data_IF_669983554731
#
_entry.id   IF_669983554731
#
_cell.length_a   1.000
_cell.length_b   1.000
_cell.length_c   1.000
_cell.angle_alpha   90.00
_cell.angle_beta   90.00
_cell.angle_gamma   90.00
#
_symmetry.space_group_name_H-M   'P 1'
#
loop_
_entity.id
_entity.type
_entity.pdbx_description
1 polymer ?
#
# COMPACT_ATOMS: atom_id res chain seq x y z
N UNK A 1 -12.01 -11.84 7.69
CA UNK A 1 -11.85 -10.97 8.95
C UNK A 1 -11.05 -10.16 7.81
N UNK A 2 -11.34 -8.50 7.66
CA UNK A 2 -10.89 -7.51 7.01
C UNK A 2 -9.49 -7.41 6.79
N UNK A 3 -9.23 -7.55 7.77
CA UNK A 3 -7.78 -7.08 8.03
C UNK A 3 -6.69 -8.45 7.40
N UNK A 4 -7.05 -9.97 7.39
CA UNK A 4 -6.39 -10.77 6.78
C UNK A 4 -7.15 -10.58 5.38
N UNK A 5 -8.12 -10.22 5.01
CA UNK A 5 -8.45 -10.11 3.36
C UNK A 5 -7.47 -9.31 2.39
N UNK A 6 -7.16 -7.80 3.53
CA UNK A 6 -6.83 -7.01 2.70
C UNK A 6 -5.37 -7.45 2.72
N UNK A 7 -4.58 -8.17 3.88
CA UNK A 7 -3.36 -8.93 3.57
C UNK A 7 -3.45 -9.72 2.87
N UNK A 8 -3.83 -10.94 2.32
CA UNK A 8 -4.25 -11.62 1.48
C UNK A 8 -4.67 -10.88 -0.16
N UNK A 9 -5.29 -9.72 -0.41
CA UNK A 9 -5.16 -9.15 -1.41
C UNK A 9 -4.05 -8.65 -1.80
N UNK A 10 -3.34 -8.28 -1.14
CA UNK A 10 -1.86 -7.55 -1.08
C UNK A 10 -0.77 -8.49 -1.60
N UNK A 11 -0.90 -9.54 -0.71
CA UNK A 11 -0.04 -10.99 -1.27
C UNK A 11 -0.46 -11.44 -2.85
N UNK A 12 -1.59 -11.08 -3.04
CA UNK A 12 -1.69 -11.85 -4.43
C UNK A 12 -1.33 -10.92 -5.73
N UNK A 13 -2.05 -9.31 -5.30
CA UNK A 13 -1.61 -8.30 -6.04
C UNK A 13 -0.07 -7.88 -6.22
N UNK A 14 0.52 -7.97 -5.23
CA UNK A 14 1.98 -7.44 -5.09
C UNK A 14 1.99 -5.87 -4.58
N UNK A 15 2.15 -5.08 -5.35
CA UNK A 15 1.71 -3.53 -5.07
C UNK A 15 0.71 -2.78 -5.88
N UNK A 16 0.14 -2.29 -4.76
CA UNK A 16 -1.49 -1.47 -5.04
C UNK A 16 -1.29 -0.38 -4.85
N UNK A 17 -2.31 0.63 -5.61
CA UNK A 17 -2.48 1.73 -5.29
C UNK A 17 -3.43 2.17 -4.35
N UNK A 18 -3.20 3.32 -2.89
CA UNK A 18 -4.61 3.05 -1.96
C UNK A 18 -5.79 3.39 -3.02
N UNK A 19 -5.52 4.39 -3.68
CA UNK A 19 -7.03 4.16 -4.35
C UNK A 19 -7.61 3.09 -4.94
N UNK A 20 -6.87 2.19 -5.45
CA UNK A 20 -7.19 0.71 -5.77
C UNK A 20 -8.01 0.12 -4.38
N UNK A 21 -7.36 0.30 -3.45
CA UNK A 21 -7.32 -0.55 -1.77
C UNK A 21 -9.05 -0.26 -1.70
N UNK A 22 -9.21 1.44 -1.87
CA UNK A 22 -10.51 1.86 -1.42
C UNK A 22 -11.33 1.74 -1.61
N UNK A 23 -11.19 1.44 -3.13
CA UNK A 23 -12.36 0.90 -4.31
C UNK A 23 -12.85 -0.25 -3.95
N UNK A 24 -11.87 -1.52 -3.76
CA UNK A 24 -11.96 -2.95 -4.04
C UNK A 24 -13.09 -3.20 -2.36
N UNK A 25 -12.40 -2.43 -1.05
CA UNK A 25 -12.87 -2.95 -0.35
C UNK A 25 -13.73 -1.55 0.30
N UNK A 26 -14.43 -0.83 -0.60
CA UNK A 26 -15.46 -0.08 -0.66
C UNK A 26 -15.43 0.50 1.05
N UNK A 27 -13.78 1.38 1.26
CA UNK A 27 -13.41 2.18 2.55
C UNK A 27 -13.23 3.84 2.32
N UNK A 28 -13.10 4.16 2.82
CA UNK A 28 -12.58 5.62 3.43
C UNK A 28 -11.29 5.62 3.78
N UNK A 29 -10.64 6.41 3.66
CA UNK A 29 -8.74 6.61 3.89
C UNK A 29 -8.92 6.52 5.00
N UNK A 30 -9.17 7.01 6.41
CA UNK A 30 -9.30 7.20 7.37
C UNK A 30 -9.45 5.93 8.20
N UNK A 31 -10.57 4.68 7.06
CA UNK A 31 -10.91 3.58 7.49
C UNK A 31 -9.69 2.63 7.17
N UNK A 32 -9.14 2.39 5.84
CA UNK A 32 -8.10 2.02 5.45
C UNK A 32 -6.90 2.32 6.58
N UNK A 33 -6.54 3.14 6.72
CA UNK A 33 -5.40 4.16 7.35
C UNK A 33 -5.36 2.96 9.09
N UNK A 34 -6.47 2.94 9.13
CA UNK A 34 -6.76 2.32 10.78
C UNK A 34 -6.46 0.74 10.57
N UNK A 35 -7.05 0.17 9.51
CA UNK A 35 -6.83 -0.84 9.48
C UNK A 35 -5.37 -1.57 8.53
N UNK A 36 -4.98 -0.69 7.90
CA UNK A 36 -3.37 -0.90 7.91
C UNK A 36 -2.34 -0.99 8.82
N UNK A 37 -3.00 0.01 9.10
CA UNK A 37 -1.34 0.52 10.74
C UNK A 37 -0.77 -0.72 11.47
N UNK A 38 -1.89 -1.73 11.82
CA UNK A 38 -1.32 -2.78 12.77
C UNK A 38 -0.18 -3.66 11.89
N UNK A 39 -0.57 -3.62 10.00
CA UNK A 39 -0.18 -4.09 9.66
C UNK A 39 1.25 -3.37 9.26
N UNK A 40 1.10 -2.49 8.93
CA UNK A 40 3.03 -1.93 9.08
C UNK A 40 3.29 -1.94 9.90
N UNK A 41 2.85 -1.41 11.31
CA UNK A 41 3.57 -2.05 12.42
C UNK A 41 4.57 -3.48 12.69
N UNK A 42 3.63 -4.30 12.29
CA UNK A 42 4.05 -5.52 11.95
C UNK A 42 5.28 -5.89 11.21
N UNK A 43 5.26 -5.04 10.65
CA UNK A 43 6.22 -5.20 9.40
C UNK A 43 5.89 -6.07 7.72
N UNK A 44 4.43 -6.25 8.50
CA UNK A 44 4.09 -7.17 6.96
C UNK A 44 3.77 -6.65 6.00
N UNK A 45 3.09 -4.90 5.85
CA UNK A 45 2.90 -4.80 4.70
C UNK A 45 4.02 -3.23 4.68
N UNK A 46 4.31 -2.73 3.71
CA UNK A 46 5.02 -1.39 3.53
C UNK A 46 4.44 -0.33 2.57
N UNK A 47 4.28 0.87 3.07
CA UNK A 47 3.75 2.09 2.11
C UNK A 47 4.95 2.70 1.96
N UNK A 48 4.29 2.58 0.13
CA UNK A 48 5.86 3.69 -0.70
C UNK A 48 4.45 4.41 -1.22
N UNK A 49 5.07 5.84 -0.97
CA UNK A 49 4.80 7.02 -1.61
C UNK A 49 5.96 7.42 -3.48
N UNK A 50 4.61 7.88 -3.89
CA UNK A 50 5.56 8.16 -5.36
C UNK A 50 5.05 9.39 -5.39
N UNK A 51 6.32 10.02 -5.57
CA UNK A 51 6.13 11.96 -5.71
C UNK A 51 5.84 12.16 -6.98
N UNK A 52 4.82 13.13 -7.44
CA UNK A 52 4.94 13.00 -8.69
C UNK A 52 5.07 14.77 -9.51
N UNK A 53 6.44 14.85 -8.94
CA UNK A 53 6.31 16.03 -9.12
C UNK A 53 6.35 17.26 -7.94
N UNK A 54 6.60 18.90 -7.84
CA UNK A 54 6.17 19.52 -7.05
C UNK A 54 4.95 19.68 -6.55
N UNK A 55 4.02 20.12 -8.07
CA UNK A 55 2.95 20.40 -7.59
C UNK A 55 1.49 19.47 -7.95
N UNK A 56 1.76 18.01 -8.36
CA UNK A 56 0.86 16.96 -8.01
C UNK A 56 0.87 16.29 -6.67
N UNK A 57 -0.10 15.93 -6.76
CA UNK A 57 -0.74 14.94 -5.33
C UNK A 57 0.31 13.99 -5.50
N UNK A 58 1.15 13.51 -4.38
CA UNK A 58 1.61 12.16 -4.37
C UNK A 58 0.69 10.60 -4.72
N UNK A 59 1.19 9.56 -5.44
CA UNK A 59 0.77 8.48 -5.22
C UNK A 59 1.30 7.22 -3.93
N UNK A 60 -0.40 7.42 -3.21
CA UNK A 60 0.79 6.03 -2.51
C UNK A 60 0.15 4.55 -2.68
N UNK A 61 1.05 3.72 -2.45
CA UNK A 61 1.13 2.41 -2.68
C UNK A 61 1.47 1.28 -1.23
N UNK A 62 0.77 0.04 -1.50
CA UNK A 62 1.14 -0.78 -0.58
C UNK A 62 1.32 -2.12 -0.74
N UNK A 63 2.65 -2.43 -0.67
CA UNK A 63 3.00 -3.89 -1.15
C UNK A 63 3.13 -4.71 0.31
N UNK A 64 3.10 -5.97 0.54
CA UNK A 64 3.67 -7.21 1.53
C UNK A 64 4.94 -7.10 1.36
N UNK A 65 5.55 -6.90 2.75
CA UNK A 65 7.27 -6.87 2.26
C UNK A 65 7.81 -8.69 2.01
N UNK A 66 7.27 -9.58 2.13
CA UNK A 66 7.72 -10.80 1.52
C UNK A 66 7.56 -11.00 -0.25
N UNK A 67 7.57 -10.11 -0.79
CA UNK A 67 7.71 -10.07 -2.33
C UNK A 67 8.27 -8.71 -2.11
N UNK A 68 9.39 -9.29 -2.80
CA UNK A 68 10.84 -8.84 -3.56
C UNK A 68 10.09 -7.48 -3.66
N UNK A 69 11.59 -6.60 -2.55
CA UNK A 69 11.80 -5.22 -2.78
C UNK A 69 11.94 -5.10 -4.26
N UNK A 70 11.20 -4.26 -5.01
CA UNK A 70 11.29 -3.46 -6.34
C UNK A 70 12.82 -2.78 -6.28
N UNK A 71 13.91 -2.95 -6.65
CA UNK A 71 15.34 -2.69 -6.91
C UNK A 71 14.59 -0.77 -7.54
N UNK A 72 14.45 -0.02 -6.60
CA UNK A 72 14.66 1.39 -6.85
C UNK A 72 15.86 1.74 -7.68
N UNK A 73 15.43 1.90 -9.00
CA UNK A 73 16.59 2.34 -9.86
C UNK A 73 16.36 3.79 -10.12
N UNK A 74 17.18 4.27 -8.76
CA UNK A 74 18.00 5.91 -8.93
C UNK A 74 18.81 5.99 -9.63
N UNK A 75 18.46 6.59 -10.63
CA UNK A 75 19.28 6.66 -11.87
C UNK A 75 19.78 8.36 -11.14
N UNK A 76 21.59 8.12 -11.30
CA UNK A 76 22.03 9.15 -10.72
C UNK A 76 22.62 10.33 -11.80
#
# INVERSE_FOLDING_TARGET
MILKSIYEYLQQAGRVEESALLKHFHLRQAGLDALIAPLMRSGKVQKSVHQRGEQLPPIIYYSTTDKQQIPALTIV
#
